data_IF_057538299788
#
_entry.id   IF_057538299788
#
_cell.length_a   1.000
_cell.length_b   1.000
_cell.length_c   1.000
_cell.angle_alpha   90.00
_cell.angle_beta   90.00
_cell.angle_gamma   90.00
#
_symmetry.space_group_name_H-M   'P 1'
#
loop_
_entity.id
_entity.type
_entity.pdbx_description
1 polymer ?
#
# COMPACT_ATOMS: atom_id res chain seq x y z
N UNK A 1 -1.61 9.25 0.42
CA UNK A 1 -0.54 8.86 -0.52
C UNK A 1 -1.38 9.81 -1.56
N UNK A 2 -0.12 10.19 -2.11
CA UNK A 2 0.28 11.66 -3.29
C UNK A 2 0.53 10.94 -3.97
N UNK A 3 -0.22 10.72 -5.54
CA UNK A 3 0.99 10.22 -6.72
C UNK A 3 1.00 11.45 -7.77
N UNK A 4 2.05 11.65 -8.27
CA UNK A 4 1.87 13.12 -9.03
C UNK A 4 2.18 12.74 -10.27
N UNK A 5 1.87 13.48 -11.56
CA UNK A 5 1.77 13.40 -13.20
C UNK A 5 3.26 12.73 -13.64
N UNK A 6 4.03 13.68 -13.16
CA UNK A 6 5.68 13.21 -12.84
C UNK A 6 6.34 11.89 -12.57
N UNK A 7 5.36 11.08 -12.30
CA UNK A 7 5.96 9.69 -11.68
C UNK A 7 6.31 9.99 -10.69
N UNK A 8 6.48 10.72 -9.44
CA UNK A 8 6.72 10.67 -8.65
C UNK A 8 5.51 10.76 -7.13
N UNK A 9 5.58 10.44 -6.04
CA UNK A 9 4.79 9.43 -4.89
C UNK A 9 5.01 9.90 -3.47
N UNK A 10 4.47 10.42 -2.65
CA UNK A 10 4.54 10.65 -1.22
C UNK A 10 3.52 9.68 -0.70
N UNK A 11 4.23 8.98 0.35
CA UNK A 11 3.45 8.43 0.57
C UNK A 11 3.54 8.14 2.24
N UNK A 12 2.95 7.84 3.40
CA UNK A 12 2.36 8.13 4.76
C UNK A 12 1.33 6.49 4.96
N UNK A 13 2.25 6.16 6.08
CA UNK A 13 1.51 4.90 6.72
C UNK A 13 1.08 4.12 6.07
N UNK A 14 2.22 3.67 4.87
CA UNK A 14 1.08 2.74 4.04
C UNK A 14 1.60 1.30 4.30
N UNK A 15 0.87 0.62 5.01
CA UNK A 15 1.16 -0.92 5.33
C UNK A 15 1.71 -2.09 4.39
N UNK A 16 2.13 -2.91 4.83
CA UNK A 16 2.88 -3.93 4.07
C UNK A 16 1.64 -4.76 3.17
N UNK A 17 2.27 -5.13 2.41
CA UNK A 17 1.26 -5.70 1.39
C UNK A 17 1.47 -7.71 1.44
N UNK A 18 0.33 -8.22 1.46
CA UNK A 18 0.16 -9.52 1.10
C UNK A 18 0.30 -10.06 2.72
N UNK A 19 1.63 -11.00 2.40
CA UNK A 19 1.68 -11.58 4.54
C UNK A 19 2.42 -10.48 4.76
N UNK A 20 3.08 -9.34 4.22
CA UNK A 20 3.66 -8.39 5.33
C UNK A 20 2.63 -7.50 5.86
N UNK A 21 1.68 -7.82 5.13
CA UNK A 21 0.78 -7.04 6.57
C UNK A 21 0.43 -7.47 7.78
N UNK A 22 0.87 -8.53 7.87
CA UNK A 22 0.93 -9.16 9.32
C UNK A 22 2.03 -8.65 10.39
N UNK A 23 3.26 -8.35 9.85
CA UNK A 23 4.63 -7.74 10.46
C UNK A 23 4.53 -6.11 10.86
N UNK A 24 2.93 -5.70 10.54
CA UNK A 24 2.19 -4.54 11.26
C UNK A 24 2.97 -3.24 11.43
N UNK A 25 4.19 -3.66 10.31
CA UNK A 25 4.90 -1.77 10.20
C UNK A 25 4.11 -0.91 8.99
N UNK A 26 4.07 0.05 8.69
CA UNK A 26 3.86 0.95 8.19
C UNK A 26 4.78 1.82 7.91
N UNK A 27 5.10 1.99 6.49
CA UNK A 27 6.24 3.15 5.74
C UNK A 27 5.76 4.69 5.53
N UNK A 28 6.25 5.45 5.87
CA UNK A 28 6.18 6.79 5.00
C UNK A 28 7.48 7.01 4.22
N UNK A 29 7.42 7.75 3.13
CA UNK A 29 8.43 8.31 2.24
C UNK A 29 8.29 8.80 1.34
N UNK A 30 9.34 9.01 -0.07
CA UNK A 30 8.97 9.66 -1.28
C UNK A 30 9.60 7.72 -1.98
N UNK A 31 8.67 7.71 -3.50
CA UNK A 31 8.85 7.20 -4.02
C UNK A 31 8.66 7.52 -5.62
N UNK A 32 8.58 6.26 -6.68
CA UNK A 32 7.89 6.69 -7.62
C UNK A 32 6.51 5.70 -8.36
N UNK A 33 5.98 6.20 -8.86
CA UNK A 33 5.01 5.15 -9.41
C UNK A 33 4.59 5.27 -10.51
N UNK A 34 4.11 4.11 -11.70
CA UNK A 34 3.75 3.99 -12.75
C UNK A 34 1.95 3.36 -12.87
N UNK A 35 1.49 3.49 -13.78
CA UNK A 35 0.30 2.98 -13.98
C UNK A 35 0.25 1.84 -15.35
N UNK A 36 0.24 0.49 -14.67
CA UNK A 36 0.71 -0.72 -15.83
C UNK A 36 -0.56 -1.09 -16.18
N UNK A 37 -0.81 -1.46 -17.60
CA UNK A 37 -2.33 -1.98 -18.29
C UNK A 37 -1.64 -3.09 -18.61
N UNK A 38 -1.96 -4.47 -17.79
CA UNK A 38 -1.42 -5.94 -18.69
C UNK A 38 -2.69 -6.51 -18.74
N UNK A 39 -2.41 -7.95 -18.69
CA UNK A 39 -4.11 -8.95 -19.18
C UNK A 39 -4.45 -9.02 -17.79
N UNK A 40 -3.60 -9.20 -16.72
CA UNK A 40 -5.09 -8.59 -15.13
C UNK A 40 -5.11 -7.66 -15.18
N UNK A 41 -5.47 -6.69 -15.88
CA UNK A 41 -6.07 -5.16 -15.84
C UNK A 41 -5.04 -4.17 -15.55
N UNK A 42 -5.50 -2.98 -15.29
CA UNK A 42 -5.09 -2.00 -14.64
C UNK A 42 -4.16 -2.01 -13.22
N UNK A 43 -2.89 -1.57 -12.99
CA UNK A 43 -2.08 -1.85 -11.40
C UNK A 43 -1.24 -0.85 -11.48
N UNK A 44 -1.87 0.26 -10.53
CA UNK A 44 -0.36 0.87 -10.10
C UNK A 44 0.66 0.44 -9.19
N UNK A 45 1.79 0.28 -10.07
CA UNK A 45 3.21 -0.09 -9.32
C UNK A 45 3.59 1.17 -8.57
N UNK A 46 4.01 1.16 -7.17
CA UNK A 46 4.57 1.84 -6.22
C UNK A 46 5.51 2.07 -5.61
N UNK A 47 7.00 2.10 -5.93
CA UNK A 47 8.14 1.87 -5.14
C UNK A 47 8.45 3.12 -4.43
N UNK A 48 8.71 2.22 -2.75
CA UNK A 48 9.79 3.35 -2.05
C UNK A 48 11.21 3.54 -2.27
N UNK A 49 11.26 4.61 -2.74
CA UNK A 49 12.91 4.82 -3.16
C UNK A 49 13.49 5.72 -1.97
N UNK A 50 12.97 6.89 -1.01
CA UNK A 50 13.49 7.07 0.24
C UNK A 50 12.88 6.54 1.34
N UNK A 51 12.66 6.35 2.12
CA UNK A 51 11.57 5.52 3.73
C UNK A 51 12.24 6.81 5.00
N UNK A 52 11.40 7.74 5.09
CA UNK A 52 11.84 8.81 5.99
C UNK A 52 10.68 8.37 7.62
N UNK A 53 9.66 7.71 7.63
CA UNK A 53 9.29 6.97 8.65
C UNK A 53 8.75 5.62 8.66
N UNK A 54 9.27 5.31 9.67
CA UNK A 54 8.56 4.01 10.07
C UNK A 54 7.60 3.99 11.18
N UNK A 55 6.10 3.47 11.25
CA UNK A 55 5.34 3.66 12.45
C UNK A 55 4.77 1.84 12.45
N UNK A 56 4.17 1.65 13.11
CA UNK A 56 3.22 0.56 13.65
C UNK A 56 2.09 0.65 13.69
N UNK A 57 1.22 -0.43 13.38
CA UNK A 57 -0.25 -0.22 13.35
C UNK A 57 -0.79 -1.16 14.46
N UNK A 58 -1.71 -0.27 15.26
CA UNK A 58 -2.24 -0.31 16.75
C UNK A 58 -2.81 -1.75 17.43
N UNK A 59 -3.15 -2.28 15.90
CA UNK A 59 -4.10 -3.52 15.97
C UNK A 59 -3.18 -4.66 16.33
N UNK A 60 -2.19 -4.66 15.73
CA UNK A 60 -1.16 -5.84 16.39
C UNK A 60 -0.74 -5.98 17.92
N UNK A 61 -1.35 -6.83 18.21
CA UNK A 61 -0.79 -7.57 19.78
C UNK A 61 0.30 -8.03 19.65
N UNK A 62 1.45 -7.10 19.97
CA UNK A 62 2.83 -7.88 19.93
C UNK A 62 2.92 -8.86 20.63
N UNK A 63 2.75 -10.05 19.91
CA UNK A 63 3.31 -11.40 20.23
C UNK A 63 4.56 -11.49 20.23
N UNK A 64 5.12 -11.50 21.10
CA UNK A 64 6.77 -11.95 21.59
C UNK A 64 7.76 -12.17 20.56
N UNK A 65 7.45 -12.86 19.22
CA UNK A 65 8.17 -13.02 18.29
C UNK A 65 8.80 -11.75 18.17
N UNK A 66 10.12 -11.75 17.65
CA UNK A 66 10.88 -10.63 16.80
C UNK A 66 10.18 -10.14 15.76
N UNK A 67 9.46 -9.13 15.94
CA UNK A 67 9.00 -8.65 14.47
C UNK A 67 10.11 -7.86 13.19
N UNK A 68 9.76 -8.56 12.56
CA UNK A 68 10.63 -8.35 11.54
C UNK A 68 11.39 -7.08 10.85
N UNK A 69 12.66 -6.76 10.83
CA UNK A 69 12.98 -5.18 10.60
C UNK A 69 12.40 -4.75 9.43
N UNK A 70 11.65 -3.80 9.43
CA UNK A 70 10.99 -3.00 8.24
C UNK A 70 11.79 -2.47 7.26
N UNK A 71 11.32 -2.70 5.66
CA UNK A 71 12.49 -2.82 4.65
C UNK A 71 13.03 -1.40 4.41
N UNK A 72 13.48 -0.76 4.26
CA UNK A 72 14.22 0.58 3.49
C UNK A 72 13.63 0.93 1.90
N UNK A 73 13.77 -0.01 1.26
CA UNK A 73 12.63 -0.04 0.28
C UNK A 73 11.22 -1.08 -0.05
N UNK A 74 10.57 -0.56 -0.52
CA UNK A 74 9.51 -1.63 -0.67
C UNK A 74 8.20 -1.56 -1.93
N UNK A 75 7.55 -2.22 -3.16
CA UNK A 75 6.88 -2.25 -3.46
C UNK A 75 5.57 -2.59 -3.69
N UNK A 76 4.46 -1.40 -3.60
CA UNK A 76 3.10 -2.21 -3.37
C UNK A 76 2.44 -2.08 -5.30
N UNK A 77 1.98 -3.23 -5.18
CA UNK A 77 0.68 -2.80 -6.52
C UNK A 77 -0.48 -3.24 -6.34
N UNK A 78 -1.08 -1.62 -6.83
CA UNK A 78 -2.54 -1.69 -6.47
C UNK A 78 -3.47 -1.69 -7.61
N UNK A 79 -4.05 -2.88 -7.38
CA UNK A 79 -5.70 -2.51 -7.70
C UNK A 79 -6.60 -1.52 -8.08
N UNK A 80 -7.07 -1.70 -9.42
CA UNK A 80 -7.85 -0.30 -9.69
C UNK A 80 -9.64 -0.87 -9.65
N UNK A 81 -10.20 -0.71 -9.11
CA UNK A 81 -11.72 -0.57 -8.80
C UNK A 81 -12.61 0.27 -9.38
N UNK A 82 -13.99 0.27 -9.40
CA UNK A 82 -14.82 1.08 -9.37
C UNK A 82 -15.72 1.19 -9.04
N UNK A 83 -16.74 1.79 -8.19
CA UNK A 83 -17.73 2.01 -7.36
C UNK A 83 -19.33 1.72 -8.36
N UNK A 84 -19.58 1.89 -7.23
CA UNK A 84 -21.38 1.99 -7.88
C UNK A 84 -21.72 3.63 -8.80
N UNK A 85 -20.86 3.90 -8.46
CA UNK A 85 -21.10 5.45 -9.09
C UNK A 85 -20.05 5.45 -10.02
N UNK A 86 -18.84 4.71 -10.72
CA UNK A 86 -17.50 4.85 -11.69
C UNK A 86 -16.91 6.14 -11.04
N UNK A 87 -16.65 5.58 -9.50
CA UNK A 87 -15.31 6.63 -8.88
C UNK A 87 -14.47 5.14 -8.69
N UNK A 88 -13.00 5.82 -8.67
CA UNK A 88 -11.95 4.78 -9.02
C UNK A 88 -11.46 4.37 -7.51
N UNK A 89 -11.47 3.03 -7.21
CA UNK A 89 -10.78 3.23 -5.36
C UNK A 89 -9.50 2.23 -6.03
N UNK A 90 -8.49 2.17 -5.16
CA UNK A 90 -7.58 1.70 -5.30
C UNK A 90 -7.56 0.64 -4.05
N UNK A 91 -6.65 -0.69 -4.00
CA UNK A 91 -7.22 -1.54 -3.50
C UNK A 91 -5.27 -2.65 -3.53
N UNK A 92 -5.06 -3.08 -2.39
CA UNK A 92 -4.11 -3.88 -2.17
C UNK A 92 -4.90 -5.38 -1.76
N UNK A 93 -4.49 -6.80 -1.78
CA UNK A 93 -4.56 -7.82 -1.07
C UNK A 93 -3.76 -7.99 0.45
N UNK A 94 -3.92 -8.50 0.89
CA UNK A 94 -3.66 -8.38 2.60
C UNK A 94 -3.73 -9.88 3.43
N UNK A 95 -2.25 -10.64 4.01
CA UNK A 95 -2.88 -11.84 4.57
C UNK A 95 -2.45 -13.10 3.31
N UNK A 96 -3.05 -14.02 3.50
CA UNK A 96 -3.04 -14.92 2.42
C UNK A 96 -3.97 -14.57 1.15
N UNK A 97 -3.00 -14.08 -0.78
CA UNK A 97 -3.48 -13.92 -1.18
C UNK A 97 -4.87 -14.85 -1.40
N UNK A 98 -4.61 -15.84 -1.69
CA UNK A 98 -5.69 -17.01 -1.95
C UNK A 98 -6.99 -16.95 -1.25
N UNK A 99 -6.94 -16.25 -0.17
CA UNK A 99 -8.32 -15.81 0.79
C UNK A 99 -9.17 -14.60 0.08
N UNK A 100 -7.99 -13.80 -1.09
CA UNK A 100 -8.67 -13.06 -1.23
C UNK A 100 -9.01 -11.88 -0.20
N UNK A 101 -8.58 -11.36 0.57
CA UNK A 101 -8.63 -10.28 1.75
C UNK A 101 -7.99 -8.77 1.15
N UNK A 102 -8.66 -7.85 1.07
CA UNK A 102 -8.76 -6.71 -0.05
C UNK A 102 -8.83 -5.49 1.25
N UNK A 103 -7.80 -4.38 0.77
CA UNK A 103 -7.41 -3.56 1.80
C UNK A 103 -8.04 -2.36 0.49
N UNK A 104 -8.92 -1.46 1.23
CA UNK A 104 -9.68 -0.58 0.09
C UNK A 104 -8.61 0.64 0.88
N UNK A 105 -8.61 1.72 -0.39
CA UNK A 105 -7.71 2.86 -0.35
C UNK A 105 -8.74 3.74 -0.41
N UNK A 106 -9.64 4.34 0.85
CA UNK A 106 -10.34 5.68 0.14
C UNK A 106 -9.74 7.23 0.11
N UNK A 107 -10.21 7.92 -0.96
CA UNK A 107 -9.44 9.17 -0.59
C UNK A 107 -10.14 10.04 0.85
N UNK A 108 -8.85 10.46 1.12
CA UNK A 108 -9.49 11.68 2.26
C UNK A 108 -10.13 12.51 2.00
N UNK A 109 -11.44 12.58 2.31
CA UNK A 109 -12.51 13.48 2.15
C UNK A 109 -12.39 14.09 3.20
N UNK A 110 -11.52 15.27 2.44
CA UNK A 110 -11.23 17.03 2.84
C UNK A 110 -12.40 17.23 3.90
N UNK A 111 -12.44 17.79 5.79
CA UNK A 111 -13.00 18.22 6.20
C UNK A 111 -13.04 19.67 6.43
#
# INVERSE_FOLDING_TARGET
>A
MVLREDGTALLEKLDGQDFDFEDGWRLSGTGTWQLTDDDGGQVVRLALTARTRVDGRSSVTATDASTPEPPSTYVWSFYVDRDQHDKLKLFFFYGDPDIGNTYMMARETGS
#
